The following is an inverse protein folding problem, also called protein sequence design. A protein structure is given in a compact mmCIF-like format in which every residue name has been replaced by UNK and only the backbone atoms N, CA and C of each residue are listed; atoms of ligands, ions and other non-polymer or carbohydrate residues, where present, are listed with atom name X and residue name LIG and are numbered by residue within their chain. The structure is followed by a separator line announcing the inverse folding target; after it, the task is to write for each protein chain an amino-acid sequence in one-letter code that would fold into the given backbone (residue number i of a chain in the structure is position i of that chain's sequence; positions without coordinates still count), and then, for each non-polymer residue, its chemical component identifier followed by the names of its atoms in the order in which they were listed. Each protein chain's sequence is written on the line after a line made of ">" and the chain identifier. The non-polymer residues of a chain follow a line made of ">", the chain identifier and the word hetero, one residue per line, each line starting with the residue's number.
data_IF_547999735116
#
_entry.id   IF_547999735116
#
_cell.length_a   1.000
_cell.length_b   1.000
_cell.length_c   1.000
_cell.angle_alpha   90.00
_cell.angle_beta   90.00
_cell.angle_gamma   90.00
#
_symmetry.space_group_name_H-M   'P 1'
#
loop_
_entity.id
_entity.type
_entity.pdbx_description
1 polymer ?
#
# COMPACT_ATOMS: atom_id res chain seq x y z
N UNK A 1 -16.95 42.48 -29.13
CA UNK A 1 -18.07 42.06 -27.94
C UNK A 1 -18.36 40.72 -27.80
N UNK A 2 -18.71 40.13 -29.16
CA UNK A 2 -19.09 38.16 -29.78
C UNK A 2 -17.84 37.88 -29.21
N UNK A 3 -16.81 38.28 -29.24
CA UNK A 3 -15.35 37.47 -29.02
C UNK A 3 -15.53 37.14 -27.24
N UNK A 4 -15.53 37.88 -26.56
CA UNK A 4 -15.59 37.79 -25.06
C UNK A 4 -16.97 36.73 -24.57
N UNK A 5 -17.93 36.78 -25.18
CA UNK A 5 -19.25 35.62 -24.81
C UNK A 5 -19.24 34.58 -25.70
N UNK A 6 -17.97 34.55 -26.80
CA UNK A 6 -17.74 32.79 -27.34
C UNK A 6 -17.24 32.54 -26.17
N UNK A 7 -16.11 33.41 -25.39
CA UNK A 7 -15.11 32.76 -24.54
C UNK A 7 -15.54 32.43 -23.42
N UNK A 8 -16.75 32.97 -22.48
CA UNK A 8 -17.37 32.90 -22.08
C UNK A 8 -18.43 31.52 -21.76
N UNK A 9 -18.65 31.17 -22.84
CA UNK A 9 -19.48 30.13 -23.26
C UNK A 9 -18.35 28.90 -23.60
N UNK A 10 -17.36 29.27 -23.08
CA UNK A 10 -16.46 27.72 -23.88
C UNK A 10 -15.96 27.67 -22.22
N UNK A 11 -15.56 28.73 -21.60
CA UNK A 11 -15.10 28.37 -20.10
C UNK A 11 -16.20 27.67 -19.36
N UNK A 12 -17.70 28.75 -19.54
CA UNK A 12 -18.38 27.71 -18.92
C UNK A 12 -18.84 26.02 -19.53
N UNK A 13 -18.93 25.84 -20.12
CA UNK A 13 -18.69 24.76 -20.85
C UNK A 13 -17.87 24.06 -20.23
N UNK A 14 -16.46 24.28 -20.45
CA UNK A 14 -15.65 23.70 -19.39
C UNK A 14 -15.44 23.71 -18.32
N UNK A 15 -15.85 24.36 -17.53
CA UNK A 15 -16.41 24.07 -15.70
C UNK A 15 -17.50 23.31 -15.65
N UNK A 16 -18.52 23.27 -16.26
CA UNK A 16 -19.23 21.96 -16.80
C UNK A 16 -19.17 20.40 -16.79
N UNK A 17 -17.91 20.61 -17.51
CA UNK A 17 -17.65 19.47 -17.62
C UNK A 17 -16.16 19.09 -16.46
N UNK A 18 -15.84 19.88 -16.06
CA UNK A 18 -14.86 20.13 -14.94
C UNK A 18 -15.79 19.40 -13.54
N UNK A 19 -16.79 19.93 -13.71
CA UNK A 19 -17.75 20.03 -12.26
C UNK A 19 -18.55 18.64 -12.29
N UNK A 20 -18.97 18.06 -13.54
CA UNK A 20 -19.66 16.80 -14.22
C UNK A 20 -18.46 15.61 -13.98
N UNK A 21 -17.14 16.00 -13.88
CA UNK A 21 -16.48 14.84 -13.79
C UNK A 21 -15.99 15.03 -12.15
N UNK A 22 -16.14 16.00 -11.70
CA UNK A 22 -15.63 15.94 -9.68
C UNK A 22 -16.46 15.53 -9.63
N UNK A 23 -17.85 14.94 -9.62
CA UNK A 23 -19.03 13.88 -9.35
C UNK A 23 -18.17 12.84 -9.03
N UNK A 24 -17.16 12.10 -10.24
CA UNK A 24 -16.83 11.28 -9.70
C UNK A 24 -14.78 11.23 -9.42
N UNK A 25 -14.92 12.34 -8.74
CA UNK A 25 -13.44 12.79 -8.08
C UNK A 25 -12.97 11.77 -7.03
N UNK A 26 -14.01 11.47 -6.14
CA UNK A 26 -13.55 10.74 -4.84
C UNK A 26 -13.09 9.06 -5.26
N UNK A 27 -13.52 8.42 -6.71
CA UNK A 27 -12.66 7.67 -6.94
C UNK A 27 -12.04 7.73 -7.77
N UNK A 28 -11.35 8.75 -8.27
CA UNK A 28 -10.28 9.14 -9.24
C UNK A 28 -8.72 9.38 -8.54
N UNK A 29 -8.93 9.52 -7.11
CA UNK A 29 -7.68 9.36 -6.45
C UNK A 29 -7.43 7.92 -6.30
N UNK A 30 -8.40 7.09 -5.75
CA UNK A 30 -7.94 6.05 -5.35
C UNK A 30 -8.14 4.87 -6.44
N UNK A 31 -8.23 5.27 -7.72
CA UNK A 31 -8.14 4.77 -8.72
C UNK A 31 -6.56 4.94 -9.20
N UNK A 32 -6.42 6.20 -9.50
CA UNK A 32 -4.61 6.28 -9.92
C UNK A 32 -3.84 5.25 -8.87
N UNK A 33 -4.26 5.32 -7.68
CA UNK A 33 -3.38 4.98 -6.61
C UNK A 33 -3.79 3.05 -6.99
N UNK A 34 -4.42 2.64 -7.19
CA UNK A 34 -4.71 1.05 -7.28
C UNK A 34 -4.21 1.12 -8.76
N UNK A 35 -3.77 1.79 -9.86
CA UNK A 35 -3.53 1.23 -10.95
C UNK A 35 -2.11 1.58 -10.95
N UNK A 36 -1.40 2.77 -9.71
CA UNK A 36 -0.32 2.52 -9.54
C UNK A 36 0.65 1.38 -8.95
N UNK A 37 -0.62 0.95 -7.97
CA UNK A 37 0.01 -0.23 -7.13
C UNK A 37 0.38 -1.85 -8.23
N UNK A 38 -0.66 -1.76 -8.91
CA UNK A 38 -0.98 -3.10 -9.70
C UNK A 38 -0.07 -2.86 -11.02
N UNK A 39 0.49 -1.34 -11.46
CA UNK A 39 1.34 -1.38 -12.55
C UNK A 39 2.93 -1.60 -11.57
N UNK A 40 3.16 -1.28 -10.16
CA UNK A 40 4.18 -1.57 -9.63
C UNK A 40 4.18 -3.57 -9.45
N UNK A 41 3.19 -3.69 -8.96
CA UNK A 41 3.50 -4.95 -8.65
C UNK A 41 3.51 -5.90 -9.91
N UNK A 42 2.69 -5.30 -11.47
CA UNK A 42 3.01 -6.26 -12.32
C UNK A 42 4.79 -5.98 -13.18
N UNK A 43 5.01 -5.21 -12.65
CA UNK A 43 6.66 -4.76 -13.17
C UNK A 43 7.58 -5.81 -12.21
N UNK A 44 7.21 -5.99 -11.29
CA UNK A 44 8.38 -6.98 -9.92
C UNK A 44 8.03 -8.17 -10.06
N UNK A 45 6.29 -8.59 -10.33
CA UNK A 45 6.06 -10.45 -10.42
C UNK A 45 6.51 -11.05 -11.77
N UNK A 46 6.45 -11.83 -11.79
CA UNK A 46 6.39 -12.74 -12.74
C UNK A 46 4.71 -12.96 -13.01
N UNK A 47 4.04 -13.40 -14.67
CA UNK A 47 2.51 -13.73 -14.54
C UNK A 47 2.39 -14.89 -13.74
N UNK A 48 3.30 -15.71 -13.70
CA UNK A 48 2.53 -17.37 -12.67
C UNK A 48 2.42 -17.06 -11.49
N UNK A 49 3.13 -15.74 -10.68
CA UNK A 49 3.12 -15.47 -9.27
C UNK A 49 1.92 -14.33 -9.42
N UNK A 50 1.64 -14.01 -10.08
CA UNK A 50 0.26 -12.84 -10.47
C UNK A 50 -0.89 -13.78 -9.89
N UNK A 51 -1.08 -14.99 -11.13
CA UNK A 51 -1.99 -16.06 -10.72
C UNK A 51 -2.07 -16.32 -9.48
N UNK A 52 -0.86 -16.94 -9.04
CA UNK A 52 -0.97 -17.86 -7.65
C UNK A 52 -1.74 -16.33 -6.65
N UNK A 53 -1.25 -15.49 -7.18
CA UNK A 53 -1.80 -14.15 -6.05
C UNK A 53 -3.27 -14.02 -5.86
N UNK A 54 -3.88 -14.35 -7.20
CA UNK A 54 -5.15 -14.80 -7.44
C UNK A 54 -5.69 -16.18 -6.68
N UNK A 55 -5.10 -16.77 -7.26
CA UNK A 55 -5.80 -18.26 -6.39
C UNK A 55 -5.45 -17.92 -4.48
N UNK A 56 -4.45 -17.42 -4.08
CA UNK A 56 -4.91 -17.31 -2.96
C UNK A 56 -5.65 -15.88 -2.66
N UNK A 57 -5.98 -15.16 -2.79
CA UNK A 57 -6.82 -13.95 -2.77
C UNK A 57 -8.30 -14.88 -2.30
N UNK A 58 -8.31 -15.37 -3.38
CA UNK A 58 -9.40 -16.90 -3.18
C UNK A 58 -9.60 -17.75 -1.96
N UNK A 59 -8.93 -17.90 -1.20
CA UNK A 59 -9.37 -18.34 -0.18
C UNK A 59 -8.80 -17.19 1.18
N UNK A 60 -7.76 -16.55 0.97
CA UNK A 60 -8.05 -15.51 1.94
C UNK A 60 -7.58 -14.14 1.60
N UNK A 61 -8.25 -13.44 1.28
CA UNK A 61 -7.79 -11.64 1.10
C UNK A 61 -7.39 -11.29 1.58
N UNK A 62 -7.12 -11.05 2.80
CA UNK A 62 -6.39 -10.56 4.02
C UNK A 62 -4.94 -10.90 3.85
N UNK A 63 -4.65 -11.96 3.34
CA UNK A 63 -3.24 -12.63 2.97
C UNK A 63 -2.86 -12.38 1.99
N UNK A 64 -3.53 -12.42 0.73
CA UNK A 64 -2.89 -11.25 -0.39
C UNK A 64 -3.04 -10.11 -0.37
N UNK A 65 -3.67 -9.25 0.43
CA UNK A 65 -3.44 -7.76 0.89
C UNK A 65 -1.69 -7.57 2.00
N UNK A 66 -1.88 -8.35 2.16
CA UNK A 66 -1.12 -8.20 3.42
C UNK A 66 0.59 -8.42 2.11
N UNK A 67 0.93 -9.46 1.20
CA UNK A 67 1.59 -9.47 0.36
C UNK A 67 1.86 -8.11 -0.54
N UNK A 68 0.61 -8.00 -0.81
CA UNK A 68 0.52 -6.64 -1.66
C UNK A 68 1.53 -5.52 -1.25
N UNK A 69 0.82 -5.50 -0.16
CA UNK A 69 1.68 -4.13 0.71
C UNK A 69 3.13 -4.35 0.98
N UNK A 70 3.78 -5.54 1.25
CA UNK A 70 5.20 -6.01 1.27
C UNK A 70 5.53 -5.90 -0.17
N UNK A 71 4.88 -6.48 -1.18
CA UNK A 71 5.86 -6.30 -2.00
C UNK A 71 5.94 -4.68 -3.01
N UNK A 72 4.69 -3.90 -2.87
CA UNK A 72 4.89 -2.49 -2.81
C UNK A 72 5.96 -1.34 -2.24
N UNK A 73 6.20 -1.96 -0.65
CA UNK A 73 7.39 -1.15 0.12
C UNK A 73 8.57 -2.14 -0.41
N UNK A 74 8.78 -3.41 -0.70
CA UNK A 74 10.27 -3.51 -1.26
C UNK A 74 10.26 -3.12 -2.40
N UNK A 75 9.40 -2.99 -3.55
CA UNK A 75 9.42 -2.44 -4.66
C UNK A 75 9.49 -0.63 -4.77
N UNK A 76 9.17 0.15 -3.90
CA UNK A 76 9.50 1.51 -3.39
C UNK A 76 10.58 1.71 -3.32
N UNK A 77 11.69 0.26 -2.13
CA UNK A 77 12.31 0.67 -1.71
C UNK A 77 13.49 0.03 -2.24
N UNK A 78 13.22 -0.33 -3.85
CA UNK A 78 14.28 -0.92 -4.75
C UNK A 78 15.02 -1.84 -4.02
N UNK A 79 14.72 -2.63 -3.45
CA UNK A 79 15.47 -3.63 -3.03
C UNK A 79 15.06 -5.00 -3.78
N UNK A 80 14.35 -4.96 -4.57
CA UNK A 80 13.84 -6.01 -5.20
C UNK A 80 14.79 -5.91 -6.49
N UNK A 81 15.83 -6.83 -6.72
CA UNK A 81 16.50 -7.18 -7.81
C UNK A 81 16.27 -7.64 -8.92
N UNK A 82 15.54 -8.81 -8.53
CA UNK A 82 15.26 -9.50 -9.42
C UNK A 82 13.72 -9.95 -9.45
N UNK A 83 12.85 -10.24 -10.76
CA UNK A 83 11.63 -10.45 -10.56
C UNK A 83 11.19 -11.59 -9.59
N UNK A 84 9.81 -11.19 -8.70
CA UNK A 84 9.29 -12.54 -7.63
C UNK A 84 8.97 -13.72 -8.64
N UNK A 85 8.95 -14.86 -8.35
CA UNK A 85 8.61 -15.47 -8.72
C UNK A 85 7.61 -16.32 -8.31
N UNK A 86 6.53 -17.67 -8.42
CA UNK A 86 5.79 -18.14 -7.45
C UNK A 86 6.54 -18.48 -6.31
N UNK A 87 7.31 -19.65 -6.64
CA UNK A 87 8.63 -19.89 -5.03
C UNK A 87 8.62 -19.13 -4.08
N UNK A 88 9.73 -17.93 -5.13
CA UNK A 88 9.69 -16.77 -4.07
C UNK A 88 8.40 -16.16 -3.59
N UNK A 89 7.09 -16.09 -4.11
CA UNK A 89 6.23 -15.56 -3.03
C UNK A 89 5.55 -16.38 -2.35
N UNK A 90 5.72 -17.94 -2.36
CA UNK A 90 5.42 -18.68 -1.23
C UNK A 90 6.24 -18.75 -0.28
N UNK A 91 7.52 -18.46 -0.36
CA UNK A 91 8.67 -18.53 0.70
C UNK A 91 8.22 -17.36 1.59
N UNK A 92 7.79 -16.19 0.69
CA UNK A 92 7.38 -15.15 1.48
C UNK A 92 6.51 -15.29 2.49
N UNK A 93 5.16 -16.18 2.08
CA UNK A 93 4.22 -16.01 2.47
C UNK A 93 4.27 -17.17 4.05
N UNK A 94 5.27 -17.99 3.84
CA UNK A 94 5.47 -18.96 4.74
C UNK A 94 5.90 -18.46 5.29
N UNK A 95 7.20 -17.88 5.52
CA UNK A 95 7.73 -16.79 6.51
C UNK A 95 7.15 -15.62 7.29
N UNK A 96 5.92 -15.18 6.75
CA UNK A 96 5.02 -14.21 6.99
C UNK A 96 4.54 -14.78 8.06
N UNK A 97 3.79 -16.23 7.95
CA UNK A 97 2.93 -17.29 8.27
C UNK A 97 3.96 -17.34 10.33
N UNK A 98 5.11 -17.91 9.75
CA UNK A 98 6.35 -18.16 10.95
C UNK A 98 6.91 -17.20 11.99
N UNK A 99 6.78 -15.50 10.91
CA UNK A 99 6.88 -14.80 12.12
C UNK A 99 5.52 -13.97 12.48
N UNK A 100 4.24 -14.25 12.26
CA UNK A 100 3.00 -13.98 13.05
C UNK A 100 2.80 -14.72 14.33
N UNK A 101 3.57 -16.47 13.98
CA UNK A 101 3.34 -17.50 15.18
C UNK A 101 4.68 -16.74 16.24
N UNK A 102 5.66 -16.31 15.92
CA UNK A 102 6.88 -15.88 16.52
C UNK A 102 6.42 -14.57 17.71
N UNK A 103 6.19 -13.19 16.55
CA UNK A 103 5.60 -12.34 17.33
C UNK A 103 4.39 -12.57 18.03
N UNK A 104 3.58 -13.40 18.38
CA UNK A 104 2.42 -13.92 19.38
C UNK A 104 3.01 -14.20 20.75
N UNK A 105 4.38 -14.79 20.88
CA UNK A 105 5.45 -14.93 21.90
C UNK A 105 6.17 -14.35 22.06
N UNK A 106 5.55 -12.61 22.77
CA UNK A 106 6.30 -11.64 22.99
C UNK A 106 6.22 -11.99 25.12
N UNK A 107 7.38 -12.61 25.67
CA UNK A 107 7.51 -13.05 26.67
C UNK A 107 7.53 -11.89 27.86
N UNK A 108 7.47 -10.75 28.58
CA UNK A 108 7.42 -10.04 28.64
C UNK A 108 8.25 -9.95 29.83
N UNK A 109 9.38 -10.38 30.37
CA UNK A 109 10.35 -10.00 31.61
C UNK A 109 10.14 -8.62 31.99
N UNK A 110 9.62 -7.90 32.53
CA UNK A 110 10.00 -6.76 32.74
C UNK A 110 10.79 -6.77 33.99
N UNK A 111 12.17 -6.29 33.77
CA UNK A 111 13.45 -6.14 34.42
C UNK A 111 13.01 -4.67 35.09
N UNK A 112 12.46 -4.91 36.54
CA UNK A 112 13.06 -3.60 37.43
C UNK A 112 14.24 -2.99 37.05
N UNK A 113 13.98 -1.80 36.32
CA UNK A 113 14.72 -0.75 36.66
C UNK A 113 14.30 0.06 38.03
N UNK A 114 15.75 -0.41 38.77
CA UNK A 114 15.95 -0.07 39.90
C UNK A 114 16.23 1.58 39.46
N UNK A 115 15.35 2.37 40.20
CA UNK A 115 15.64 4.12 40.64
C UNK A 115 17.02 4.33 40.55
N UNK A 116 17.31 5.08 39.71
CA UNK A 116 18.94 6.14 39.89
C UNK A 116 18.30 7.11 38.93
N UNK A 117 17.80 8.32 39.57
CA UNK A 117 18.35 9.75 39.41
C UNK A 117 17.25 10.32 40.23
N UNK A 118 18.02 11.62 40.89
CA UNK A 118 17.66 12.31 41.44
C UNK A 118 16.35 13.59 42.35
N UNK A 119 16.10 12.69 43.38
CA UNK A 119 15.73 13.40 44.42
C UNK A 119 16.11 14.24 45.62
N UNK A 120 17.14 15.11 45.49
CA UNK A 120 17.85 15.90 46.68
C UNK A 120 17.97 17.02 45.91
N UNK A 121 16.95 17.97 45.49
CA UNK A 121 17.18 19.27 45.39
C UNK A 121 16.09 20.00 46.59
N UNK A 122 16.90 20.67 47.40
CA UNK A 122 16.63 22.04 48.47
C UNK A 122 15.12 22.50 48.65
N UNK A 123 14.69 22.04 49.70
CA UNK A 123 13.68 22.39 50.74
C UNK A 123 13.41 22.37 52.47
#
# INVERSE_FOLDING_TARGET
>A
MEDDDLQKIRQARVQELAQQGQSQGGNNEKQQEDEARKSIISQILTPEAVDRLGRIAMVKESRARDFENRLIMMARSNQIRQRVTEEGLIDLINAIDEKKTTEQKVVFSRRKGILDDDDDFDL
#
